data_IF_848813347209
#
_entry.id   IF_848813347209
#
_cell.length_a   1.000
_cell.length_b   1.000
_cell.length_c   1.000
_cell.angle_alpha   90.00
_cell.angle_beta   90.00
_cell.angle_gamma   90.00
#
_symmetry.space_group_name_H-M   'P 1'
#
loop_
_entity.id
_entity.type
_entity.pdbx_description
1 polymer ?
#
# COMPACT_ATOMS: atom_id res chain seq x y z
N UNK A 1 14.62 7.24 6.69
CA UNK A 1 13.30 6.58 6.35
C UNK A 1 13.24 6.43 5.00
N UNK A 2 12.90 5.38 4.35
CA UNK A 2 13.04 5.01 3.04
C UNK A 2 10.94 5.48 2.51
N UNK A 3 11.01 5.88 1.39
CA UNK A 3 9.56 6.81 0.87
C UNK A 3 8.74 5.30 0.87
N UNK A 4 9.08 4.18 0.44
CA UNK A 4 8.41 3.34 0.34
C UNK A 4 7.58 2.42 2.10
N UNK A 5 8.76 2.72 2.89
CA UNK A 5 8.71 2.17 4.64
C UNK A 5 7.01 3.46 4.96
N UNK A 6 7.11 4.22 4.98
CA UNK A 6 6.52 5.53 4.70
C UNK A 6 5.11 5.34 4.38
N UNK A 7 5.33 5.19 2.77
CA UNK A 7 4.43 4.86 2.39
C UNK A 7 3.73 3.65 2.67
N UNK A 8 4.09 2.16 3.26
CA UNK A 8 3.40 1.47 3.51
C UNK A 8 2.51 1.88 4.90
N UNK A 9 3.19 2.13 6.16
CA UNK A 9 2.73 2.64 7.41
C UNK A 9 1.16 3.57 7.15
N UNK A 10 1.74 4.21 6.45
CA UNK A 10 0.48 5.27 6.08
C UNK A 10 -0.30 4.71 5.46
N UNK A 11 -0.58 4.04 4.16
CA UNK A 11 -1.49 2.99 3.93
C UNK A 11 -1.84 2.10 4.33
N UNK A 12 -1.41 1.64 5.77
CA UNK A 12 -1.84 0.52 6.62
C UNK A 12 -2.78 1.16 7.82
N UNK A 13 -3.10 2.90 7.88
CA UNK A 13 -3.83 3.59 8.44
C UNK A 13 -4.92 4.10 8.20
N UNK A 14 -5.16 3.35 6.52
CA UNK A 14 -6.23 3.93 6.05
C UNK A 14 -6.85 2.64 4.81
N UNK A 15 -8.00 1.78 6.07
CA UNK A 15 -8.46 0.23 5.96
C UNK A 15 -9.39 0.52 4.61
N UNK A 16 -9.75 2.23 4.54
CA UNK A 16 -10.36 2.37 2.78
C UNK A 16 -10.17 2.41 1.95
N UNK A 17 -8.49 1.75 1.76
CA UNK A 17 -7.36 1.76 0.74
C UNK A 17 -7.19 0.52 0.51
N UNK A 18 -7.36 -0.58 1.62
CA UNK A 18 -6.73 -2.14 1.28
C UNK A 18 -7.55 -2.85 1.98
N UNK A 19 -8.14 -2.62 2.61
CA UNK A 19 -9.60 -3.29 3.05
C UNK A 19 -10.93 -3.57 2.41
N UNK A 20 -11.06 -4.66 1.66
CA UNK A 20 -11.93 -4.93 0.89
C UNK A 20 -13.02 -5.42 1.78
N UNK A 21 -13.04 -5.69 3.06
CA UNK A 21 -13.97 -6.51 3.88
C UNK A 21 -14.83 -4.98 4.88
N UNK A 22 -14.06 -4.08 5.16
CA UNK A 22 -14.75 -2.43 5.42
C UNK A 22 -15.48 -1.83 4.10
N UNK A 23 -16.59 -1.83 4.86
CA UNK A 23 -17.57 -0.85 4.33
C UNK A 23 -17.36 0.84 3.55
N UNK A 24 -15.81 1.04 4.45
CA UNK A 24 -15.48 2.52 3.69
C UNK A 24 -14.80 1.89 2.56
N UNK A 25 -14.51 0.89 2.06
CA UNK A 25 -13.91 0.13 1.05
C UNK A 25 -14.19 0.80 -0.80
N UNK A 26 -15.73 0.98 -0.66
CA UNK A 26 -16.75 1.26 -1.17
C UNK A 26 -16.87 2.93 -1.54
N UNK A 27 -16.48 3.28 -0.55
CA UNK A 27 -16.15 4.73 -0.61
C UNK A 27 -14.99 5.35 -1.19
N UNK A 28 -15.76 6.08 -2.27
CA UNK A 28 -14.58 6.30 -3.46
C UNK A 28 -13.78 7.61 -3.13
N UNK A 29 -15.00 8.93 -2.03
CA UNK A 29 -14.52 10.21 -1.92
C UNK A 29 -13.50 9.61 -0.72
N UNK A 30 -13.39 8.64 0.67
CA UNK A 30 -12.71 8.63 1.34
C UNK A 30 -11.52 7.94 1.58
N UNK A 31 -11.18 6.63 -0.22
CA UNK A 31 -10.45 6.71 -1.17
C UNK A 31 -8.97 7.91 -1.41
N UNK A 32 -10.14 8.24 -2.08
CA UNK A 32 -9.69 9.87 -2.75
C UNK A 32 -9.01 10.43 -1.36
N UNK A 33 -9.75 10.84 -0.43
CA UNK A 33 -9.06 11.49 0.38
C UNK A 33 -8.12 11.05 1.67
N UNK A 34 -8.05 9.73 1.80
CA UNK A 34 -6.89 8.96 2.46
C UNK A 34 -5.65 8.77 1.35
N UNK A 35 -6.08 8.89 0.14
CA UNK A 35 -4.63 9.12 -0.80
C UNK A 35 -4.14 9.94 -0.93
N UNK A 36 -4.64 11.29 -0.47
CA UNK A 36 -4.06 12.79 -0.53
C UNK A 36 -3.55 12.80 0.69
N UNK A 37 -3.76 12.48 1.99
CA UNK A 37 -2.68 12.45 3.45
C UNK A 37 -1.98 11.42 3.24
N UNK A 38 -1.92 10.32 2.39
CA UNK A 38 -0.72 9.22 2.22
C UNK A 38 -0.15 10.06 1.37
N UNK A 39 -0.45 10.46 0.45
CA UNK A 39 0.87 11.56 -0.42
C UNK A 39 1.46 12.71 0.27
N UNK A 40 0.67 13.83 1.33
CA UNK A 40 0.85 14.37 1.69
C UNK A 40 2.50 14.23 3.20
N UNK A 41 2.21 12.78 3.22
CA UNK A 41 2.95 12.31 4.61
C UNK A 41 3.82 11.98 3.20
N UNK A 42 3.84 11.20 2.88
CA UNK A 42 5.27 10.66 1.90
C UNK A 42 6.35 11.57 1.08
N UNK A 43 5.12 13.00 0.68
CA UNK A 43 5.73 14.36 0.10
C UNK A 43 5.84 15.58 0.94
N UNK A 44 5.47 14.88 1.96
CA UNK A 44 5.81 16.43 2.59
C UNK A 44 6.16 17.90 2.14
N UNK A 45 7.58 17.91 2.12
CA UNK A 45 8.53 19.19 1.37
C UNK A 45 7.89 19.36 0.25
N UNK A 46 7.60 18.72 -0.72
CA UNK A 46 7.24 19.38 -2.13
C UNK A 46 5.71 19.24 -2.01
N UNK A 47 4.80 18.66 -1.07
CA UNK A 47 3.24 19.36 -1.31
C UNK A 47 2.82 20.44 -0.80
N UNK A 48 3.29 21.26 -0.03
CA UNK A 48 3.17 22.74 0.58
C UNK A 48 3.25 23.42 -0.74
N UNK A 49 4.55 23.29 -2.10
CA UNK A 49 4.52 23.83 -2.81
C UNK A 49 3.69 23.26 -4.02
N UNK A 50 2.83 22.36 -4.09
CA UNK A 50 2.23 22.10 -5.33
C UNK A 50 0.66 22.04 -5.27
N UNK A 51 0.18 22.89 -6.62
CA UNK A 51 -1.62 23.20 -6.63
C UNK A 51 -2.29 22.01 -6.38
N UNK A 52 -3.53 21.94 -5.81
CA UNK A 52 -4.27 21.27 -5.65
C UNK A 52 -4.98 19.98 -6.74
N UNK A 53 -4.52 20.21 -8.17
CA UNK A 53 -4.28 19.73 -9.08
C UNK A 53 -3.66 18.68 -10.01
N UNK A 54 -1.98 19.03 -8.74
CA UNK A 54 -0.88 18.42 -8.94
C UNK A 54 -0.94 17.46 -8.11
N UNK A 55 -1.40 17.58 -6.24
CA UNK A 55 -1.83 16.82 -5.85
C UNK A 55 -2.58 15.84 -5.46
N UNK A 56 -3.80 15.91 -6.60
CA UNK A 56 -4.47 14.84 -7.31
C UNK A 56 -3.73 14.47 -7.96
N UNK A 57 -2.85 14.40 -8.98
CA UNK A 57 -1.91 13.89 -9.87
C UNK A 57 -1.24 12.70 -9.30
N UNK A 58 -0.60 13.41 -7.93
CA UNK A 58 0.69 12.77 -7.54
C UNK A 58 -0.05 11.52 -6.86
N UNK A 59 -1.53 12.06 -6.04
CA UNK A 59 -1.52 11.23 -5.30
C UNK A 59 -2.02 9.91 -6.23
N UNK A 60 -2.94 9.90 -7.55
CA UNK A 60 -2.61 9.27 -8.65
C UNK A 60 -1.51 8.37 -9.08
N UNK A 61 -0.50 9.02 -9.03
CA UNK A 61 0.37 8.45 -9.15
C UNK A 61 0.95 7.05 -8.31
N UNK A 62 0.87 7.73 -7.01
CA UNK A 62 1.25 7.37 -5.92
C UNK A 62 0.52 5.87 -5.78
N UNK A 63 -0.76 6.06 -5.78
CA UNK A 63 -1.51 4.91 -6.22
C UNK A 63 -1.18 4.05 -7.14
N UNK A 64 -1.27 4.75 -8.14
CA UNK A 64 -1.23 3.80 -9.59
C UNK A 64 0.28 2.98 -9.88
N UNK A 65 1.50 3.66 -9.39
CA UNK A 65 2.61 3.06 -9.74
C UNK A 65 3.22 2.75 -8.49
N UNK A 66 3.52 3.46 -7.05
CA UNK A 66 4.28 3.08 -6.31
C UNK A 66 3.68 1.89 -5.36
N UNK A 67 2.51 1.83 -4.94
CA UNK A 67 1.28 1.34 -4.57
C UNK A 67 1.39 0.03 -4.91
N UNK A 68 0.93 0.10 -5.86
CA UNK A 68 0.77 -0.97 -7.28
C UNK A 68 1.92 -1.83 -7.25
N UNK A 69 3.17 -1.19 -7.38
CA UNK A 69 4.18 -1.89 -7.67
C UNK A 69 5.06 -2.38 -6.07
N UNK A 70 4.51 -2.00 -5.11
CA UNK A 70 4.66 -2.96 -3.86
C UNK A 70 4.14 -3.22 -3.25
N UNK A 71 2.76 -3.58 -3.50
CA UNK A 71 1.53 -4.70 -3.82
C UNK A 71 2.00 -5.90 -4.01
N UNK A 72 2.06 -5.49 -5.40
CA UNK A 72 2.49 -6.77 -6.64
C UNK A 72 3.87 -7.57 -5.81
N UNK A 73 4.47 -7.19 -5.38
CA UNK A 73 6.34 -7.91 -5.35
C UNK A 73 5.80 -8.46 -4.10
N UNK A 74 5.01 -7.80 -2.97
CA UNK A 74 4.60 -8.54 -1.75
C UNK A 74 4.05 -10.02 -2.14
N UNK A 75 2.75 -9.52 -3.24
CA UNK A 75 1.50 -10.91 -3.35
C UNK A 75 2.27 -11.78 -4.06
N UNK A 76 3.47 -11.14 -5.30
CA UNK A 76 4.52 -12.56 -5.56
C UNK A 76 5.35 -12.98 -4.49
N UNK A 77 6.08 -12.21 -3.43
CA UNK A 77 6.64 -12.80 -2.29
C UNK A 77 5.62 -13.90 -2.09
N UNK A 78 4.53 -13.78 -1.34
CA UNK A 78 3.20 -14.43 -0.63
C UNK A 78 2.80 -15.47 -1.20
N UNK A 79 2.81 -15.92 -2.76
CA UNK A 79 2.67 -16.75 -3.70
C UNK A 79 3.58 -17.65 -4.02
N UNK A 80 5.25 -17.00 -3.94
CA UNK A 80 6.19 -18.12 -3.82
C UNK A 80 6.35 -18.63 -2.59
N UNK A 81 6.45 -17.84 -1.62
CA UNK A 81 5.91 -18.73 -0.37
C UNK A 81 5.54 -19.85 -0.29
N UNK A 82 3.70 -19.63 -0.92
CA UNK A 82 3.09 -20.85 -1.09
C UNK A 82 3.66 -22.11 -1.50
N UNK A 83 4.60 -21.67 -2.66
CA UNK A 83 4.64 -22.86 -3.59
C UNK A 83 6.41 -23.32 -3.23
N UNK A 84 7.08 -22.83 -2.04
CA UNK A 84 8.28 -23.55 -1.81
C UNK A 84 8.36 -24.83 -1.45
N UNK A 85 9.11 -25.87 -2.26
CA UNK A 85 9.11 -26.95 -1.35
C UNK A 85 10.23 -26.98 -0.31
N UNK A 86 9.85 -27.87 0.79
CA UNK A 86 10.55 -28.16 2.19
C UNK A 86 12.05 -28.39 2.07
N UNK A 87 12.82 -27.31 2.42
CA UNK A 87 14.33 -27.35 2.43
C UNK A 87 14.91 -25.98 1.69
N UNK A 88 14.07 -25.23 1.00
CA UNK A 88 14.44 -24.17 0.69
C UNK A 88 14.99 -23.29 1.70
N UNK A 89 16.00 -22.43 1.60
CA UNK A 89 15.99 -20.97 2.36
C UNK A 89 15.47 -19.93 2.00
N UNK A 90 14.87 -19.42 2.41
CA UNK A 90 13.91 -18.10 2.45
C UNK A 90 14.86 -16.94 2.66
N UNK A 91 14.79 -15.94 1.64
CA UNK A 91 15.83 -14.49 1.98
C UNK A 91 13.78 -13.62 2.07
N UNK A 92 14.04 -13.22 3.32
CA UNK A 92 12.42 -12.31 3.63
C UNK A 92 12.61 -11.21 2.81
N UNK A 93 11.67 -10.74 2.87
CA UNK A 93 11.11 -9.45 2.08
C UNK A 93 11.42 -8.00 3.25
N UNK A 94 11.90 -7.37 2.61
CA UNK A 94 12.16 -6.43 3.59
C UNK A 94 11.65 -5.67 3.97
N UNK A 95 10.34 -5.50 3.57
CA UNK A 95 8.98 -4.99 3.99
C UNK A 95 8.26 -5.66 4.35
N UNK A 96 8.34 -7.36 4.45
CA UNK A 96 7.33 -8.52 5.12
C UNK A 96 6.47 -8.06 5.73
N UNK A 97 7.21 -7.68 7.08
CA UNK A 97 6.51 -7.45 8.14
C UNK A 97 5.20 -5.97 8.48
N UNK A 98 6.21 -4.76 7.86
CA UNK A 98 4.72 -3.73 7.82
C UNK A 98 3.99 -4.17 6.48
N UNK A 99 3.96 -5.01 5.43
CA UNK A 99 3.02 -5.34 4.65
C UNK A 99 1.76 -6.55 5.19
N UNK A 100 2.38 -7.00 6.50
CA UNK A 100 1.58 -8.28 7.19
C UNK A 100 0.45 -7.96 7.39
N UNK A 101 -0.09 -6.90 7.32
CA UNK A 101 -1.85 -6.43 7.24
C UNK A 101 -2.65 -6.88 6.29
N UNK A 102 -2.32 -7.20 4.95
CA UNK A 102 -2.39 -7.42 3.56
C UNK A 102 -3.27 -8.69 3.50
N UNK A 103 -2.78 -9.50 4.23
CA UNK A 103 -2.74 -11.22 4.87
C UNK A 103 -4.17 -11.37 5.33
N UNK A 104 -4.74 -9.98 6.19
CA UNK A 104 -5.90 -10.81 6.29
C UNK A 104 -6.97 -10.62 5.48
N UNK A 105 -7.08 -8.95 4.60
CA UNK A 105 -7.89 -9.14 3.19
C UNK A 105 -7.77 -10.29 2.45
N UNK A 106 -6.53 -10.86 2.39
CA UNK A 106 -6.69 -12.22 1.13
C UNK A 106 -6.79 -13.64 1.50
N UNK A 107 -7.03 -13.81 2.63
CA UNK A 107 -7.50 -15.39 3.19
C UNK A 107 -8.78 -15.18 3.23
N UNK A 108 -9.90 -14.42 3.17
CA UNK A 108 -10.78 -14.45 2.90
C UNK A 108 -11.56 -14.84 1.77
N UNK A 109 -11.05 -14.96 0.62
CA UNK A 109 -11.33 -15.76 -0.41
C UNK A 109 -11.35 -16.92 -0.62
N UNK A 110 -12.68 -17.32 -0.15
CA UNK A 110 -12.91 -19.03 0.32
C UNK A 110 -14.45 -19.67 0.15
#
# INVERSE_FOLDING_TARGET
MYQTEKLITEVQNYPCIWDTTSDEYMNEELKISAWLKVAEAVYNLEWETLGPLEKEEKAKELKNKKWKLVRDTYLKYISEEKNIRSGSKKIPYAYAHIMSFLNTTTNKRK
#
